data_IF_175223588791
#
_entry.id   IF_175223588791
#
_cell.length_a   1.000
_cell.length_b   1.000
_cell.length_c   1.000
_cell.angle_alpha   90.00
_cell.angle_beta   90.00
_cell.angle_gamma   90.00
#
_symmetry.space_group_name_H-M   'P 1'
#
loop_
_entity.id
_entity.type
_entity.pdbx_description
1 polymer ?
#
# COMPACT_ATOMS: atom_id res chain seq x y z
N UNK A 1 -0.49 -34.03 31.27
CA UNK A 1 -1.98 -33.53 31.70
C UNK A 1 -1.92 -32.80 30.12
N UNK A 2 -3.38 -33.31 29.57
CA UNK A 2 -3.32 -32.61 28.57
C UNK A 2 -3.98 -31.38 28.34
N UNK A 3 -3.48 -30.34 27.31
CA UNK A 3 -3.96 -29.32 27.41
C UNK A 3 -5.59 -29.18 26.30
N UNK A 4 -6.32 -28.62 27.22
CA UNK A 4 -8.33 -28.20 26.71
C UNK A 4 -7.75 -26.97 25.23
N UNK A 5 -8.51 -28.37 24.68
CA UNK A 5 -8.63 -27.82 22.97
C UNK A 5 -9.26 -25.75 23.12
N UNK A 6 -9.43 -25.38 24.76
CA UNK A 6 -10.15 -23.67 24.67
C UNK A 6 -9.34 -23.23 25.34
N UNK A 7 -8.21 -23.81 25.73
CA UNK A 7 -6.78 -23.09 26.25
C UNK A 7 -5.51 -23.02 25.38
N UNK A 8 -5.57 -23.55 24.62
CA UNK A 8 -5.15 -23.25 23.54
C UNK A 8 -5.89 -22.63 22.38
N UNK A 9 -6.74 -22.25 22.08
CA UNK A 9 -7.21 -21.49 20.97
C UNK A 9 -7.34 -20.44 21.51
N UNK A 10 -7.81 -19.68 22.89
CA UNK A 10 -7.08 -18.39 23.88
C UNK A 10 -5.84 -18.20 23.41
N UNK A 11 -4.77 -19.22 23.65
CA UNK A 11 -3.48 -18.34 23.55
C UNK A 11 -3.00 -18.16 22.19
N UNK A 12 -3.81 -18.70 21.24
CA UNK A 12 -3.41 -18.49 19.94
C UNK A 12 -4.23 -17.05 19.25
N UNK A 13 -5.65 -16.94 19.98
CA UNK A 13 -6.12 -15.33 20.12
C UNK A 13 -5.43 -14.08 20.37
N UNK A 14 -5.14 -14.38 21.28
CA UNK A 14 -4.20 -13.35 22.80
C UNK A 14 -2.69 -12.77 21.54
N UNK A 15 -2.02 -14.01 21.08
CA UNK A 15 -0.98 -14.10 20.32
C UNK A 15 -0.98 -13.36 19.05
N UNK A 16 -2.09 -13.59 18.15
CA UNK A 16 -2.76 -12.41 17.07
C UNK A 16 -3.34 -11.46 17.37
N UNK A 17 -3.38 -10.94 18.80
CA UNK A 17 -4.22 -9.76 19.19
C UNK A 17 -2.62 -8.70 19.29
N UNK A 18 -1.74 -8.55 19.70
CA UNK A 18 -0.63 -8.36 20.65
C UNK A 18 0.38 -7.93 18.91
N UNK A 19 0.01 -8.98 17.64
CA UNK A 19 1.08 -8.62 16.60
C UNK A 19 0.25 -7.20 15.87
N UNK A 20 -1.04 -6.81 16.07
CA UNK A 20 -1.62 -5.73 15.45
C UNK A 20 -1.09 -4.71 15.75
N UNK A 21 -0.77 -4.04 17.32
CA UNK A 21 -0.15 -3.50 17.51
C UNK A 21 0.88 -2.45 17.36
N UNK A 22 1.62 -3.02 16.40
CA UNK A 22 2.43 -1.99 15.81
C UNK A 22 3.25 -1.42 14.77
N UNK A 23 1.83 -1.29 13.98
CA UNK A 23 1.38 -0.96 12.87
C UNK A 23 1.27 0.75 12.27
N UNK A 24 1.74 1.86 13.36
CA UNK A 24 1.12 2.99 13.12
C UNK A 24 2.38 3.91 12.42
N UNK A 25 3.35 3.38 11.68
CA UNK A 25 4.02 3.77 10.52
C UNK A 25 4.80 2.84 9.25
N UNK A 26 3.91 1.86 9.38
CA UNK A 26 4.06 0.65 8.16
C UNK A 26 3.71 1.41 7.29
N UNK A 27 5.38 1.60 5.86
CA UNK A 27 5.33 1.67 4.86
C UNK A 27 3.95 1.57 3.88
N UNK A 28 3.79 1.62 2.71
CA UNK A 28 3.23 0.85 1.73
C UNK A 28 3.12 -0.20 1.33
N UNK A 29 4.76 -0.31 1.36
CA UNK A 29 5.21 -2.16 1.10
C UNK A 29 5.05 -2.97 2.36
N UNK A 30 5.30 -2.40 3.14
CA UNK A 30 4.12 -3.29 4.29
C UNK A 30 2.90 -3.52 4.41
N UNK A 31 2.00 -2.57 4.31
CA UNK A 31 0.39 -2.84 4.40
C UNK A 31 0.26 -3.64 3.17
N UNK A 32 1.08 -3.25 1.88
CA UNK A 32 0.70 -4.09 0.74
C UNK A 32 1.23 -5.55 0.89
N UNK A 33 2.41 -5.98 1.91
CA UNK A 33 2.84 -7.61 2.49
C UNK A 33 1.54 -7.48 2.72
N UNK A 34 1.43 -7.03 3.86
CA UNK A 34 0.32 -7.84 5.05
C UNK A 34 -0.87 -8.00 4.46
N UNK A 35 -1.66 -7.21 3.74
CA UNK A 35 -3.11 -7.45 2.75
C UNK A 35 -2.45 -8.62 2.27
N UNK A 36 -1.83 -8.54 1.21
CA UNK A 36 -1.18 -9.45 0.40
C UNK A 36 -0.97 -11.05 0.73
N UNK A 37 -0.51 -11.27 1.88
CA UNK A 37 -0.18 -12.13 3.32
C UNK A 37 -1.89 -12.80 3.19
N UNK A 38 -2.58 -11.96 3.79
CA UNK A 38 -3.95 -12.27 4.52
C UNK A 38 -5.17 -12.87 3.12
N UNK A 39 -5.04 -12.10 2.20
CA UNK A 39 -5.67 -12.37 0.50
C UNK A 39 -5.61 -13.78 0.36
N UNK A 40 -3.98 -13.64 0.18
CA UNK A 40 -3.33 -14.97 -0.64
C UNK A 40 -3.93 -15.96 -0.18
N UNK A 41 -3.22 -16.26 1.34
CA UNK A 41 -3.81 -17.15 2.59
C UNK A 41 -5.16 -17.83 2.77
N UNK A 42 -5.98 -16.41 2.79
CA UNK A 42 -7.33 -16.65 2.39
C UNK A 42 -8.00 -17.84 1.39
N UNK A 43 -7.42 -17.13 0.31
CA UNK A 43 -7.57 -17.45 -1.56
C UNK A 43 -7.34 -19.00 -1.17
N UNK A 44 -5.58 -19.14 -1.08
CA UNK A 44 -4.93 -20.40 -0.62
C UNK A 44 -5.52 -21.53 -0.07
N UNK A 45 -6.00 -21.03 1.17
CA UNK A 45 -6.77 -21.98 1.95
C UNK A 45 -7.97 -22.66 1.39
N UNK A 46 -8.97 -21.60 0.74
CA UNK A 46 -9.88 -22.07 0.14
C UNK A 46 -9.60 -23.35 -1.04
N UNK A 47 -8.67 -22.84 -2.03
CA UNK A 47 -8.36 -23.56 -3.01
C UNK A 47 -7.80 -24.94 -3.08
N UNK A 48 -7.24 -24.76 -1.33
CA UNK A 48 -6.72 -25.80 -0.56
C UNK A 48 -7.24 -26.66 0.08
N UNK A 49 -8.70 -26.70 0.31
CA UNK A 49 -9.52 -27.43 0.76
C UNK A 49 -10.55 -27.62 -0.20
N UNK A 50 -10.86 -27.31 -1.75
CA UNK A 50 -11.24 -27.57 -2.63
C UNK A 50 -10.94 -28.59 -3.31
N UNK A 51 -9.88 -28.93 -3.29
CA UNK A 51 -8.60 -29.53 -4.15
C UNK A 51 -8.65 -30.60 -2.99
N UNK A 52 -7.81 -30.80 -1.99
CA UNK A 52 -7.07 -31.65 -0.82
C UNK A 52 -8.10 -32.43 -0.49
N UNK A 53 -9.31 -31.54 0.04
CA UNK A 53 -10.67 -32.00 0.86
C UNK A 53 -9.94 -32.10 2.32
N UNK A 54 -9.08 -31.79 2.70
CA UNK A 54 -8.29 -32.19 4.02
C UNK A 54 -7.84 -30.98 4.66
N UNK A 55 -7.50 -31.21 5.72
CA UNK A 55 -6.81 -30.08 6.96
C UNK A 55 -5.66 -29.84 6.43
N UNK A 56 -4.43 -30.73 5.70
CA UNK A 56 -3.04 -30.22 5.00
C UNK A 56 -2.98 -29.79 3.84
N UNK A 57 -4.30 -30.15 3.00
CA UNK A 57 -4.29 -29.54 1.83
C UNK A 57 -4.55 -27.83 2.10
N UNK A 58 -5.58 -27.16 3.12
CA UNK A 58 -5.87 -25.94 3.59
C UNK A 58 -4.78 -25.63 4.08
N UNK A 59 -3.40 -26.16 4.57
CA UNK A 59 -2.63 -25.98 5.61
C UNK A 59 -1.55 -25.56 4.46
N UNK A 60 -1.16 -26.30 3.32
CA UNK A 60 -0.63 -26.07 2.40
C UNK A 60 -0.62 -24.78 1.48
N UNK A 61 -2.10 -25.18 1.26
CA UNK A 61 -2.70 -24.32 0.41
C UNK A 61 -2.84 -22.39 1.15
N UNK A 62 -2.48 -22.15 2.21
CA UNK A 62 -2.87 -21.21 2.81
C UNK A 62 -1.28 -20.33 2.65
N UNK A 63 -0.37 -21.38 3.09
CA UNK A 63 1.12 -20.99 2.87
C UNK A 63 1.11 -20.74 1.83
N UNK A 64 1.05 -21.12 0.52
CA UNK A 64 1.44 -21.14 -0.70
C UNK A 64 0.84 -19.54 -0.89
N UNK A 65 -0.32 -19.60 -1.08
CA UNK A 65 -0.88 -18.62 -1.16
C UNK A 65 -0.63 -16.89 -0.22
N UNK A 66 -0.34 -17.52 1.30
CA UNK A 66 0.62 -16.34 1.90
C UNK A 66 1.72 -15.58 1.03
N UNK A 67 2.74 -16.43 0.58
CA UNK A 67 3.86 -16.35 0.03
C UNK A 67 3.84 -15.83 -1.36
N UNK A 68 3.16 -16.27 -2.30
CA UNK A 68 2.95 -15.39 -3.35
C UNK A 68 2.19 -14.35 -3.29
N UNK A 69 1.11 -14.17 -2.55
CA UNK A 69 0.26 -12.97 -1.97
C UNK A 69 1.09 -12.19 -1.36
N UNK A 70 1.90 -12.08 -0.42
CA UNK A 70 2.96 -11.48 0.15
C UNK A 70 4.18 -10.31 -0.26
N UNK A 71 4.79 -11.43 -1.64
CA UNK A 71 5.39 -10.87 -2.50
C UNK A 71 4.85 -10.12 -3.62
N UNK A 72 3.63 -10.55 -3.97
CA UNK A 72 2.75 -9.35 -4.98
C UNK A 72 2.26 -8.25 -4.10
N UNK A 73 2.30 -8.38 -3.04
CA UNK A 73 1.73 -7.24 -2.32
C UNK A 73 2.94 -5.98 -2.03
N UNK A 74 4.14 -6.24 -1.44
CA UNK A 74 4.77 -6.00 -1.16
C UNK A 74 5.62 -5.44 -2.33
N UNK A 75 5.62 -6.09 -3.97
CA UNK A 75 5.72 -5.14 -5.33
C UNK A 75 5.46 -3.93 -5.05
N UNK A 76 3.92 -3.94 -5.08
CA UNK A 76 3.07 -2.93 -5.68
C UNK A 76 3.00 -1.66 -4.60
N UNK A 77 2.88 -2.26 -3.44
CA UNK A 77 3.20 -1.14 -2.20
C UNK A 77 4.97 -0.33 -2.19
N UNK A 78 5.71 -1.15 -2.39
CA UNK A 78 7.03 -0.65 -2.86
C UNK A 78 7.10 0.20 -4.53
N UNK A 79 6.38 -0.07 -5.15
CA UNK A 79 6.00 0.74 -6.29
C UNK A 79 5.59 2.06 -5.65
N UNK A 80 4.28 2.23 -5.25
CA UNK A 80 3.59 2.95 -4.89
C UNK A 80 4.67 3.94 -4.20
N UNK A 81 5.33 3.30 -3.13
CA UNK A 81 6.38 4.16 -2.37
C UNK A 81 7.14 4.56 -2.97
N UNK A 82 7.99 4.27 -4.05
CA UNK A 82 9.08 5.04 -4.96
C UNK A 82 8.22 5.88 -5.65
N UNK A 83 7.15 6.20 -5.94
CA UNK A 83 6.36 6.85 -7.12
C UNK A 83 6.34 8.25 -5.81
N UNK A 84 5.77 8.28 -4.91
CA UNK A 84 5.57 9.25 -3.30
C UNK A 84 7.12 9.65 -3.51
N UNK A 85 8.05 8.68 -3.13
CA UNK A 85 9.52 9.43 -2.98
C UNK A 85 10.09 10.36 -3.80
N UNK A 86 10.04 9.96 -5.07
CA UNK A 86 9.79 10.62 -6.74
C UNK A 86 9.37 11.74 -6.19
N UNK A 87 7.74 12.03 -6.22
CA UNK A 87 7.41 12.76 -6.37
C UNK A 87 7.82 14.08 -5.15
N UNK A 88 7.98 13.71 -3.99
CA UNK A 88 8.43 14.43 -3.28
C UNK A 88 9.61 15.15 -3.62
N UNK A 89 10.76 14.32 -4.29
CA UNK A 89 12.05 14.89 -4.46
C UNK A 89 11.57 16.03 -5.70
N UNK A 90 11.13 15.87 -6.25
CA UNK A 90 10.95 16.42 -7.77
C UNK A 90 9.78 17.90 -7.05
N UNK A 91 9.36 17.64 -5.94
CA UNK A 91 8.63 18.89 -5.23
C UNK A 91 9.62 19.72 -4.20
N UNK A 92 10.22 19.11 -3.72
CA UNK A 92 11.32 19.40 -2.67
C UNK A 92 11.80 20.69 -2.56
N UNK A 93 11.91 21.63 -3.75
CA UNK A 93 12.05 22.76 -4.10
C UNK A 93 11.28 23.93 -4.72
N UNK A 94 9.82 23.52 -4.41
CA UNK A 94 8.75 24.10 -5.05
C UNK A 94 7.46 24.16 -3.42
N UNK A 95 7.53 25.51 -3.25
CA UNK A 95 6.80 25.46 -2.50
C UNK A 95 5.19 26.09 -2.86
N UNK A 96 4.97 25.91 -4.31
CA UNK A 96 3.75 25.56 -4.80
C UNK A 96 2.87 24.50 -4.73
N UNK A 97 3.59 23.33 -4.62
CA UNK A 97 2.84 21.97 -4.17
C UNK A 97 2.89 21.61 -2.81
N UNK A 98 1.58 20.94 -2.19
CA UNK A 98 2.12 20.51 -1.20
C UNK A 98 1.59 19.15 -2.01
N UNK A 99 2.02 17.98 -0.80
CA UNK A 99 2.06 16.59 -0.98
C UNK A 99 1.46 15.83 0.31
N UNK A 100 0.27 15.33 -0.17
CA UNK A 100 -0.23 14.72 1.29
C UNK A 100 -1.29 13.46 0.62
N UNK A 101 -0.60 12.41 1.54
CA UNK A 101 -1.39 10.85 1.73
C UNK A 101 -1.89 10.29 2.57
N UNK A 102 -3.60 9.80 2.15
CA UNK A 102 -4.43 9.03 2.63
C UNK A 102 -4.82 7.90 2.21
N UNK A 103 -4.35 6.89 2.90
CA UNK A 103 -4.15 5.83 2.50
C UNK A 103 -3.47 5.30 1.11
N UNK A 104 -4.40 4.68 0.10
CA UNK A 104 -3.49 4.47 -1.03
C UNK A 104 -3.79 5.47 -2.33
N UNK A 105 -4.44 6.75 -1.89
CA UNK A 105 -4.23 7.81 -2.32
C UNK A 105 -3.09 9.01 -1.94
N UNK A 106 -2.60 9.44 -3.26
CA UNK A 106 -1.40 10.51 -3.31
C UNK A 106 -2.29 11.89 -3.58
N UNK A 107 -2.90 12.73 -3.02
CA UNK A 107 -2.82 13.86 -3.18
C UNK A 107 -2.00 14.85 -3.92
N UNK A 108 -1.75 15.38 -4.55
CA UNK A 108 -0.99 17.22 -4.55
C UNK A 108 -1.86 18.26 -4.89
N UNK A 109 -1.47 18.87 -4.34
CA UNK A 109 -2.94 20.48 -4.20
C UNK A 109 -1.62 21.56 -4.60
N UNK A 110 -1.91 22.25 -5.25
CA UNK A 110 -1.52 23.34 -6.38
C UNK A 110 -1.57 24.60 -5.41
N UNK A 111 -1.39 25.33 -4.90
CA UNK A 111 -1.70 26.61 -4.83
C UNK A 111 -1.95 27.53 -5.88
N UNK A 112 -3.08 28.32 -5.80
CA UNK A 112 -3.27 28.41 -7.06
C UNK A 112 -3.00 30.36 -7.18
N UNK A 113 -2.87 31.37 -5.85
CA UNK A 113 -2.20 32.13 -6.43
C UNK A 113 -0.65 31.92 -6.81
N UNK A 114 0.30 31.19 -6.63
CA UNK A 114 1.20 30.98 -7.50
C UNK A 114 1.04 30.23 -8.86
N UNK A 115 -0.02 29.68 -9.27
CA UNK A 115 -0.70 29.44 -10.58
C UNK A 115 -1.40 29.90 -11.85
N UNK A 116 -1.97 31.43 -11.33
CA UNK A 116 -2.81 31.96 -11.80
C UNK A 116 -2.66 33.04 -11.24
N UNK A 117 -2.84 34.23 -11.90
CA UNK A 117 -2.96 35.46 -11.73
C UNK A 117 -4.59 36.46 -11.26
N UNK A 118 -4.61 37.38 -10.36
CA UNK A 118 -5.92 37.86 -9.71
C UNK A 118 -6.76 37.75 -11.42
N UNK A 119 -7.82 37.28 -11.12
CA UNK A 119 -9.00 37.14 -11.83
C UNK A 119 -8.18 36.67 -13.16
N UNK A 120 -7.65 35.51 -13.45
CA UNK A 120 -7.22 35.05 -14.90
C UNK A 120 -7.12 33.72 -14.38
N UNK A 121 -7.84 33.06 -15.79
CA UNK A 121 -7.51 31.53 -15.95
C UNK A 121 -6.36 30.87 -16.72
N UNK A 122 -5.69 32.07 -16.98
CA UNK A 122 -3.98 31.42 -17.76
C UNK A 122 -2.87 31.38 -16.82
N UNK A 123 -2.32 29.79 -16.80
CA UNK A 123 -1.84 29.59 -16.15
C UNK A 123 -0.41 30.10 -16.22
N UNK A 124 0.15 30.45 -15.26
CA UNK A 124 1.72 31.84 -15.17
C UNK A 124 2.58 30.46 -15.95
N UNK A 125 3.84 31.11 -16.36
CA UNK A 125 4.99 30.49 -16.60
C UNK A 125 5.85 29.25 -15.37
N UNK A 126 5.65 29.79 -14.40
CA UNK A 126 6.06 28.75 -12.60
C UNK A 126 5.25 27.80 -12.81
N UNK A 127 3.62 27.94 -13.25
CA UNK A 127 2.85 27.00 -12.79
C UNK A 127 3.14 26.00 -14.57
N UNK A 128 3.22 26.16 -15.34
CA UNK A 128 3.54 24.80 -16.36
C UNK A 128 4.82 24.06 -15.97
N UNK A 129 5.87 24.71 -15.37
CA UNK A 129 6.81 24.02 -14.76
C UNK A 129 6.35 23.32 -13.86
N UNK A 130 6.28 23.61 -12.91
CA UNK A 130 5.48 22.70 -11.96
C UNK A 130 4.21 21.39 -12.56
N UNK A 131 3.92 21.71 -13.14
CA UNK A 131 3.02 20.45 -13.52
C UNK A 131 3.87 19.51 -14.27
N UNK A 132 4.56 20.15 -15.34
CA UNK A 132 5.77 19.22 -16.32
C UNK A 132 6.39 18.52 -15.36
N UNK A 133 6.74 18.87 -13.89
CA UNK A 133 7.66 18.11 -13.26
C UNK A 133 6.94 16.75 -12.73
N UNK A 134 5.37 17.27 -12.37
CA UNK A 134 4.19 16.37 -11.64
C UNK A 134 4.46 15.20 -12.82
N UNK A 135 3.88 15.54 -13.81
CA UNK A 135 3.70 14.91 -15.37
C UNK A 135 4.78 14.11 -15.39
N UNK A 136 5.79 14.27 -15.40
CA UNK A 136 7.14 13.91 -15.72
C UNK A 136 7.29 12.34 -14.92
N UNK A 137 6.81 12.57 -13.30
CA UNK A 137 7.08 11.12 -12.03
C UNK A 137 5.82 10.73 -12.70
N UNK A 138 4.49 10.92 -13.01
CA UNK A 138 3.40 10.45 -13.67
C UNK A 138 3.79 9.24 -14.66
N UNK A 139 4.10 9.98 -15.57
CA UNK A 139 4.16 9.23 -16.90
C UNK A 139 5.37 8.56 -16.56
N UNK A 140 6.26 8.08 -15.64
CA UNK A 140 6.97 7.07 -15.38
C UNK A 140 6.24 5.96 -14.44
N UNK A 141 5.39 6.20 -13.63
CA UNK A 141 4.64 5.29 -12.69
C UNK A 141 3.28 5.30 -13.63
N UNK A 142 2.98 4.87 -14.96
CA UNK A 142 1.55 4.65 -15.42
C UNK A 142 1.02 3.67 -14.71
N UNK A 143 1.11 2.72 -14.15
CA UNK A 143 0.38 1.98 -13.31
C UNK A 143 -0.39 2.47 -12.48
N UNK A 144 -0.65 3.40 -12.24
CA UNK A 144 -0.65 4.27 -10.41
C UNK A 144 -2.08 5.26 -11.07
N UNK A 145 -3.23 4.69 -11.55
CA UNK A 145 -4.64 5.53 -11.82
C UNK A 145 -4.84 5.98 -10.65
#
# INVERSE_FOLDING_TARGET
MKPNALTSGLLCVTLLWTLAACSSQATQAQKGTGAGVLIGAAAGAGLGQAIGRNTQGTLIGAAIGAAVGGLAGHQIGAYMDRQEAELRNAMAQSDAVSLARSQDVLTATFKGDLMFDFDSATIKPGGYMELDRVAGVLNKYPQTT
#
